data_IF_037480651229
#
_entry.id   IF_037480651229
#
_cell.length_a   1.000
_cell.length_b   1.000
_cell.length_c   1.000
_cell.angle_alpha   90.00
_cell.angle_beta   90.00
_cell.angle_gamma   90.00
#
_symmetry.space_group_name_H-M   'P 1'
#
loop_
_entity.id
_entity.type
_entity.pdbx_description
1 polymer ?
#
# COMPACT_ATOMS: atom_id res chain seq x y z
N UNK A 1 27.45 -1.14 13.54
CA UNK A 1 26.91 0.18 13.56
C UNK A 1 25.32 -0.33 13.24
N UNK A 2 24.49 0.80 13.77
CA UNK A 2 23.02 1.22 14.11
C UNK A 2 22.37 1.06 12.69
N UNK A 3 21.19 0.13 12.10
CA UNK A 3 20.67 0.76 11.42
C UNK A 3 19.02 0.80 11.83
N UNK A 4 18.72 2.00 11.57
CA UNK A 4 17.10 2.36 12.11
C UNK A 4 16.45 2.21 10.94
N UNK A 5 15.24 1.70 10.89
CA UNK A 5 14.25 1.40 9.38
C UNK A 5 12.88 1.84 9.78
N UNK A 6 12.41 2.36 9.07
CA UNK A 6 10.51 2.82 9.48
C UNK A 6 9.80 2.51 8.64
N UNK A 7 9.28 1.39 8.87
CA UNK A 7 8.20 0.58 8.39
C UNK A 7 8.86 -0.74 8.63
N UNK A 8 7.36 -1.30 9.47
CA UNK A 8 7.61 -2.49 9.02
C UNK A 8 6.84 -3.68 8.02
N UNK A 9 6.63 -3.27 6.61
CA UNK A 9 6.08 -3.84 5.40
C UNK A 9 7.10 -4.39 4.93
N UNK A 10 7.20 -5.05 3.82
CA UNK A 10 7.72 -5.92 3.14
C UNK A 10 9.46 -5.21 2.41
N UNK A 11 9.23 -4.20 2.20
CA UNK A 11 10.53 -3.28 1.76
C UNK A 11 11.25 -3.05 3.06
N UNK A 12 10.84 -2.72 4.14
CA UNK A 12 11.46 -2.33 5.38
C UNK A 12 12.25 -3.99 5.94
N UNK A 13 11.47 -4.93 5.86
CA UNK A 13 11.50 -6.33 7.00
C UNK A 13 12.78 -6.63 5.89
N UNK A 14 12.25 -6.90 4.51
CA UNK A 14 13.34 -7.65 3.48
C UNK A 14 14.70 -6.66 3.96
N UNK A 15 14.81 -5.26 3.67
CA UNK A 15 16.30 -4.34 4.25
C UNK A 15 16.39 -4.84 5.70
N UNK A 16 16.05 -5.20 6.56
CA UNK A 16 16.25 -5.67 7.86
C UNK A 16 17.26 -7.08 7.88
N UNK A 17 16.49 -7.99 7.60
CA UNK A 17 17.01 -9.30 7.24
C UNK A 17 18.07 -9.55 6.19
N UNK A 18 18.14 -8.93 4.98
CA UNK A 18 19.67 -9.02 4.20
C UNK A 18 20.61 -7.63 4.99
N UNK A 19 20.47 -6.97 5.45
CA UNK A 19 21.23 -6.29 6.46
C UNK A 19 21.85 -7.36 7.55
N UNK A 20 21.02 -8.14 7.75
CA UNK A 20 21.65 -9.69 9.04
C UNK A 20 22.74 -10.36 8.72
N UNK A 21 21.71 -11.01 7.37
CA UNK A 21 22.46 -11.37 6.54
C UNK A 21 24.13 -11.50 5.83
N UNK A 22 23.93 -10.13 5.60
CA UNK A 22 25.37 -9.74 5.23
C UNK A 22 26.11 -9.11 6.78
N UNK A 23 25.61 -8.53 7.72
CA UNK A 23 26.70 -7.97 8.68
C UNK A 23 25.80 -8.80 10.18
N UNK A 24 26.36 -9.83 10.78
CA UNK A 24 25.35 -10.35 11.57
C UNK A 24 25.92 -9.71 12.98
N UNK A 25 26.63 -8.80 13.32
CA UNK A 25 26.88 -7.90 14.06
C UNK A 25 26.24 -6.95 14.10
N UNK A 26 25.62 -6.42 12.94
CA UNK A 26 24.50 -5.17 12.93
C UNK A 26 23.50 -4.51 13.84
N UNK A 27 23.67 -3.89 14.53
CA UNK A 27 22.26 -3.44 15.48
C UNK A 27 21.21 -2.53 14.66
N UNK A 28 20.11 -3.13 14.31
CA UNK A 28 18.95 -3.40 13.39
C UNK A 28 17.52 -3.48 14.14
N UNK A 29 17.08 -1.87 14.37
CA UNK A 29 15.61 -1.71 14.86
C UNK A 29 14.95 -1.49 13.60
N UNK A 30 13.61 -2.17 13.31
CA UNK A 30 12.76 -1.94 12.73
C UNK A 30 11.42 -1.37 13.43
N UNK A 31 11.08 0.36 13.18
CA UNK A 31 9.74 0.77 13.46
C UNK A 31 8.30 0.40 12.92
N UNK A 32 7.41 0.02 13.50
CA UNK A 32 6.58 -0.21 12.51
C UNK A 32 5.14 0.47 13.10
N UNK A 33 3.76 1.00 12.47
CA UNK A 33 2.92 1.87 13.16
C UNK A 33 1.82 0.88 13.34
N UNK A 34 1.99 -0.22 12.84
CA UNK A 34 0.83 -1.34 12.85
C UNK A 34 1.15 -2.11 14.25
N UNK A 35 0.37 -2.45 15.20
CA UNK A 35 0.06 -3.54 16.20
C UNK A 35 0.51 -4.76 16.04
N UNK A 36 0.50 -5.08 14.58
CA UNK A 36 0.69 -6.39 14.41
C UNK A 36 2.08 -6.94 13.89
N UNK A 37 2.70 -8.38 13.78
CA UNK A 37 3.63 -8.50 13.07
C UNK A 37 4.06 -8.14 11.93
N UNK A 38 5.10 -8.25 10.84
CA UNK A 38 5.10 -8.51 9.82
C UNK A 38 4.05 -9.32 9.00
N UNK A 39 3.29 -8.65 7.82
CA UNK A 39 2.41 -9.68 7.31
C UNK A 39 2.07 -9.45 5.72
N UNK A 40 1.76 -10.76 4.63
CA UNK A 40 1.44 -10.67 3.62
C UNK A 40 0.52 -9.76 3.51
N UNK A 41 0.42 -8.55 3.16
CA UNK A 41 -0.68 -7.16 3.14
C UNK A 41 -1.46 -8.26 1.85
N UNK A 42 -0.47 -8.47 0.45
CA UNK A 42 -1.29 -9.07 -0.61
C UNK A 42 -2.32 -10.10 -0.45
N UNK A 43 -2.09 -11.10 0.50
CA UNK A 43 -3.25 -11.99 1.01
C UNK A 43 -4.29 -11.51 2.00
N UNK A 44 -4.59 -10.53 2.37
CA UNK A 44 -5.55 -9.57 3.07
C UNK A 44 -7.24 -9.77 2.64
N UNK A 45 -7.01 -10.24 1.00
CA UNK A 45 -8.39 -10.40 0.52
C UNK A 45 -8.77 -11.82 0.45
N UNK A 46 -7.59 -13.09 0.63
CA UNK A 46 -8.29 -14.14 0.73
C UNK A 46 -8.04 -14.64 2.19
N UNK A 47 -7.50 -13.71 3.08
CA UNK A 47 -8.01 -13.99 4.63
C UNK A 47 -9.32 -13.67 5.44
N UNK A 48 -9.39 -12.01 4.30
CA UNK A 48 -11.66 -12.02 4.26
C UNK A 48 -11.75 -12.64 4.27
N UNK A 49 -12.00 -13.38 2.44
CA UNK A 49 -12.84 -14.36 2.15
C UNK A 49 -13.13 -15.92 2.79
N UNK A 50 -11.95 -15.95 3.40
CA UNK A 50 -11.72 -17.02 4.63
C UNK A 50 -10.64 -18.34 4.10
N UNK A 51 -10.27 -17.96 3.13
CA UNK A 51 -9.29 -19.04 2.08
C UNK A 51 -8.42 -19.41 2.54
N UNK A 52 -7.87 -18.43 3.65
CA UNK A 52 -6.54 -19.02 4.43
C UNK A 52 -6.84 -18.61 5.69
N UNK A 53 -6.37 -18.76 6.88
CA UNK A 53 -5.88 -18.50 8.05
C UNK A 53 -5.11 -17.55 8.30
N UNK A 54 -4.94 -16.93 9.60
CA UNK A 54 -4.27 -16.00 9.72
C UNK A 54 -2.84 -15.92 9.97
N UNK A 55 -2.44 -17.07 10.70
CA UNK A 55 -1.12 -17.69 10.73
C UNK A 55 -0.08 -17.82 9.13
N UNK A 56 -1.11 -17.90 7.81
CA UNK A 56 -0.17 -17.82 6.62
C UNK A 56 0.20 -16.60 6.27
N UNK A 57 -0.58 -15.17 6.70
CA UNK A 57 -0.51 -13.69 6.42
C UNK A 57 1.01 -13.58 7.28
N UNK A 58 1.51 -14.85 8.04
CA UNK A 58 2.84 -13.95 8.90
C UNK A 58 3.86 -14.02 7.54
N UNK A 59 4.51 -13.13 7.78
CA UNK A 59 6.08 -12.74 6.53
C UNK A 59 6.82 -13.11 7.40
N UNK A 60 7.17 -12.48 8.73
CA UNK A 60 8.16 -12.64 9.26
C UNK A 60 7.68 -13.46 10.92
N UNK A 61 8.11 -14.62 11.19
CA UNK A 61 7.34 -14.93 12.42
C UNK A 61 8.82 -14.06 13.86
N UNK A 62 8.12 -14.00 15.11
CA UNK A 62 8.64 -13.92 16.00
C UNK A 62 9.71 -14.69 16.36
N UNK A 63 9.72 -15.88 16.13
CA UNK A 63 10.85 -16.66 15.84
C UNK A 63 12.27 -16.04 15.20
N UNK A 64 11.50 -16.11 13.52
CA UNK A 64 13.10 -15.88 13.21
C UNK A 64 13.39 -14.42 13.32
N UNK A 65 12.61 -13.18 13.79
CA UNK A 65 13.08 -11.70 14.47
C UNK A 65 14.41 -11.60 15.46
N UNK A 66 13.52 -12.83 15.99
CA UNK A 66 15.07 -12.86 17.59
C UNK A 66 15.62 -13.46 16.82
N UNK A 67 15.83 -14.70 16.12
CA UNK A 67 17.18 -15.36 15.49
C UNK A 67 18.00 -14.32 14.86
N UNK A 68 17.38 -13.72 13.98
CA UNK A 68 17.76 -12.87 13.58
C UNK A 68 18.56 -11.56 14.16
N UNK A 69 18.10 -11.46 15.47
CA UNK A 69 18.18 -10.19 16.11
C UNK A 69 18.02 -8.73 15.90
N UNK A 70 16.62 -8.82 14.97
CA UNK A 70 16.46 -8.06 14.70
C UNK A 70 15.53 -7.17 15.71
N UNK A 71 15.45 -5.72 16.07
CA UNK A 71 14.48 -5.41 17.49
C UNK A 71 12.98 -5.06 16.19
N UNK A 72 11.93 -5.25 16.53
CA UNK A 72 10.87 -5.09 16.18
C UNK A 72 10.13 -3.71 17.62
N UNK A 73 9.74 -2.90 16.99
CA UNK A 73 8.99 -1.82 17.62
C UNK A 73 7.50 -2.14 17.22
N UNK A 74 6.36 -2.10 17.50
CA UNK A 74 5.39 -2.34 16.75
C UNK A 74 4.01 -1.14 17.68
N UNK A 75 3.47 -0.68 16.97
CA UNK A 75 2.63 0.66 17.15
C UNK A 75 2.71 1.62 17.25
N UNK A 76 4.28 1.55 16.86
CA UNK A 76 4.85 3.21 16.76
C UNK A 76 5.38 3.80 15.72
N UNK A 77 4.97 5.29 16.19
CA UNK A 77 4.95 6.37 14.55
C UNK A 77 5.88 7.23 15.13
N UNK A 78 7.26 6.86 13.89
CA UNK A 78 8.07 8.24 13.69
C UNK A 78 7.28 9.53 13.46
N UNK A 79 7.00 10.47 14.37
CA UNK A 79 7.20 11.69 14.00
C UNK A 79 7.91 12.85 12.88
N UNK A 80 9.61 12.78 13.35
CA UNK A 80 10.36 13.98 12.58
C UNK A 80 10.90 13.10 12.53
N UNK A 81 12.13 13.68 11.29
CA UNK A 81 13.72 12.89 10.93
C UNK A 81 14.29 14.21 11.40
N UNK A 82 15.46 14.40 11.88
CA UNK A 82 16.41 15.04 11.88
C UNK A 82 18.01 14.65 11.45
N UNK A 83 18.09 15.05 10.11
CA UNK A 83 19.07 14.75 9.57
C UNK A 83 20.44 14.96 10.11
N UNK A 84 20.79 16.11 10.73
CA UNK A 84 21.84 17.35 11.27
C UNK A 84 22.27 16.16 12.22
N UNK A 85 21.76 15.85 13.33
CA UNK A 85 21.49 14.92 13.89
C UNK A 85 21.78 13.28 14.09
N UNK A 86 21.73 12.82 13.18
CA UNK A 86 21.20 11.38 12.79
C UNK A 86 20.12 10.52 13.93
N UNK A 87 19.39 11.09 13.99
CA UNK A 87 18.33 11.06 15.09
C UNK A 87 16.79 10.94 14.12
N UNK A 88 15.74 10.34 14.88
CA UNK A 88 14.63 10.40 14.77
C UNK A 88 13.73 10.42 16.24
N UNK A 89 12.38 10.92 16.08
CA UNK A 89 11.43 11.23 17.12
C UNK A 89 10.46 10.67 17.11
N UNK A 90 10.16 9.80 18.07
CA UNK A 90 8.70 9.25 17.98
C UNK A 90 7.43 9.94 18.31
N UNK A 91 6.46 9.94 17.94
CA UNK A 91 5.12 10.51 18.40
C UNK A 91 5.06 10.56 19.84
N UNK A 92 5.44 9.81 20.74
CA UNK A 92 6.27 9.89 22.32
C UNK A 92 6.82 10.53 22.70
N UNK A 93 7.35 11.48 21.90
CA UNK A 93 8.53 11.88 21.96
C UNK A 93 10.27 11.32 22.61
N UNK A 94 9.81 10.29 22.38
CA UNK A 94 11.24 9.32 22.45
C UNK A 94 12.45 9.39 21.25
N UNK A 95 13.67 9.78 21.02
CA UNK A 95 14.58 10.00 20.26
C UNK A 95 15.56 8.45 20.02
N UNK A 96 15.84 8.18 18.98
CA UNK A 96 16.25 7.49 18.73
C UNK A 96 17.66 7.53 17.43
N UNK A 97 18.43 7.33 17.64
CA UNK A 97 19.87 7.31 17.11
C UNK A 97 20.18 6.49 16.20
N UNK A 98 20.42 6.62 14.95
CA UNK A 98 21.22 5.83 13.82
C UNK A 98 22.22 6.40 13.19
N UNK A 99 22.96 5.70 12.44
CA UNK A 99 24.49 5.38 11.55
C UNK A 99 23.86 5.34 10.17
N UNK A 100 22.75 4.47 10.10
CA UNK A 100 21.75 4.67 8.52
C UNK A 100 20.26 4.45 8.85
N UNK A 101 20.01 5.02 7.94
CA UNK A 101 18.47 5.46 8.10
C UNK A 101 17.78 4.75 6.45
N UNK A 102 16.83 4.25 6.95
CA UNK A 102 15.76 3.99 6.00
C UNK A 102 14.54 3.90 6.08
N UNK A 103 13.86 4.91 5.38
CA UNK A 103 12.60 5.20 5.16
C UNK A 103 11.58 4.29 4.45
N UNK A 104 10.81 3.21 5.13
CA UNK A 104 10.01 2.65 4.04
C UNK A 104 8.40 2.10 4.67
N UNK A 105 7.85 3.59 4.53
CA UNK A 105 6.68 3.69 5.15
C UNK A 105 5.67 3.46 3.91
N UNK A 106 5.51 2.88 3.12
CA UNK A 106 4.93 2.59 2.05
C UNK A 106 4.07 3.76 1.60
N UNK A 107 2.69 3.45 1.47
CA UNK A 107 1.54 4.35 1.06
C UNK A 107 0.56 4.35 1.64
N UNK A 108 -0.95 4.99 1.51
CA UNK A 108 -1.70 4.49 1.92
C UNK A 108 -3.32 5.20 0.74
N UNK A 109 -4.24 4.44 0.82
CA UNK A 109 -5.70 4.99 0.62
C UNK A 109 -6.03 6.78 0.69
N UNK A 110 -6.69 7.18 0.38
CA UNK A 110 -6.69 8.87 0.33
C UNK A 110 -8.44 9.12 -0.15
N UNK A 111 -8.75 10.16 0.33
CA UNK A 111 -9.89 10.58 -0.17
C UNK A 111 -9.76 12.34 -0.16
N UNK A 112 -10.40 12.78 -1.96
CA UNK A 112 -10.49 14.03 -2.37
C UNK A 112 -11.13 14.57 -2.23
N UNK A 113 -11.48 16.17 -2.42
CA UNK A 113 -11.96 17.23 -2.06
C UNK A 113 -14.02 16.22 -1.78
N UNK A 114 -14.01 15.62 -2.30
CA UNK A 114 -15.90 15.44 -2.52
C UNK A 114 -16.12 14.74 -1.34
N UNK A 115 -15.04 13.15 -1.51
CA UNK A 115 -15.49 12.02 -0.31
C UNK A 115 -15.06 12.53 0.97
N UNK A 116 -13.85 13.69 1.34
CA UNK A 116 -13.66 13.78 2.54
C UNK A 116 -14.09 13.87 3.29
N UNK A 117 -15.71 15.01 3.46
CA UNK A 117 -16.61 14.90 4.24
C UNK A 117 -17.19 13.76 4.65
N UNK A 118 -17.49 12.75 3.89
CA UNK A 118 -18.36 11.57 3.94
C UNK A 118 -17.20 10.39 4.23
N UNK A 119 -16.41 10.71 4.99
CA UNK A 119 -14.95 9.96 5.20
C UNK A 119 -15.25 8.63 6.72
N UNK A 120 -16.28 9.20 7.32
CA UNK A 120 -16.82 8.31 8.56
C UNK A 120 -17.67 7.31 8.22
N UNK A 121 -18.40 7.63 7.27
CA UNK A 121 -18.96 6.61 6.10
C UNK A 121 -18.91 5.52 4.97
N UNK A 122 -17.57 6.05 4.68
CA UNK A 122 -16.21 5.05 4.05
C UNK A 122 -15.80 4.07 4.60
N UNK A 123 -16.07 2.88 4.52
CA UNK A 123 -14.92 1.27 4.95
C UNK A 123 -13.85 1.39 4.55
N UNK A 124 -12.90 1.96 5.20
CA UNK A 124 -11.46 1.09 5.08
C UNK A 124 -11.03 -0.03 4.79
N UNK A 125 -10.45 -0.50 3.57
CA UNK A 125 -9.50 -1.73 3.07
C UNK A 125 -8.17 -1.61 2.64
N UNK A 126 -7.64 -1.41 3.72
CA UNK A 126 -6.12 -1.48 3.33
C UNK A 126 -4.92 -2.39 4.55
N UNK A 127 -5.50 -2.42 5.60
CA UNK A 127 -4.45 -2.57 6.91
C UNK A 127 -5.17 -4.34 7.82
N UNK A 128 -4.26 -4.90 8.45
CA UNK A 128 -4.96 -5.99 8.91
C UNK A 128 -6.09 -5.56 9.92
N UNK A 129 -6.30 -4.44 10.76
CA UNK A 129 -6.84 -3.86 11.39
C UNK A 129 -8.29 -3.44 10.59
N UNK A 130 -8.75 -3.30 9.07
CA UNK A 130 -9.36 -3.07 8.61
C UNK A 130 -9.94 -4.32 8.02
N UNK A 131 -9.08 -5.32 8.00
CA UNK A 131 -9.95 -6.52 7.21
C UNK A 131 -10.68 -6.85 8.52
N UNK A 132 -9.73 -6.71 9.69
CA UNK A 132 -10.02 -7.51 11.05
C UNK A 132 -11.66 -7.13 11.54
N UNK A 133 -12.07 -5.43 11.36
CA UNK A 133 -13.26 -4.84 11.28
C UNK A 133 -14.36 -5.38 10.09
N UNK A 134 -13.89 -5.67 8.90
CA UNK A 134 -14.62 -6.23 7.72
C UNK A 134 -15.16 -7.65 8.07
N UNK A 135 -14.16 -8.49 8.40
CA UNK A 135 -14.62 -9.98 8.76
C UNK A 135 -16.01 -10.14 9.86
N UNK A 136 -16.04 -8.86 10.60
CA UNK A 136 -17.01 -8.95 11.76
C UNK A 136 -18.64 -8.25 11.08
N UNK A 137 -17.93 -7.41 10.03
CA UNK A 137 -19.20 -6.73 9.40
C UNK A 137 -19.59 -7.19 8.15
N UNK A 138 -19.31 -7.83 7.37
CA UNK A 138 -19.51 -8.62 6.24
C UNK A 138 -20.46 -9.77 6.34
N UNK A 139 -20.75 -10.46 7.13
CA UNK A 139 -22.01 -11.52 7.16
C UNK A 139 -23.07 -11.02 7.07
N UNK A 140 -23.16 -9.43 7.37
CA UNK A 140 -25.03 -9.11 8.03
C UNK A 140 -24.85 -7.98 6.53
N UNK A 141 -23.52 -8.08 5.55
CA UNK A 141 -23.72 -6.77 4.13
C UNK A 141 -24.22 -7.73 3.35
N UNK A 142 -24.88 -7.15 2.55
CA UNK A 142 -24.98 -7.84 1.19
C UNK A 142 -24.93 -6.73 -0.26
N UNK A 143 -25.58 -5.64 0.12
CA UNK A 143 -25.11 -4.53 -0.71
C UNK A 143 -23.61 -3.70 -0.71
N UNK A 144 -22.87 -3.88 -1.45
CA UNK A 144 -21.63 -2.93 -1.22
C UNK A 144 -21.54 -1.81 -2.77
N UNK A 145 -21.15 -0.85 -2.37
CA UNK A 145 -20.89 0.35 -3.17
C UNK A 145 -19.63 0.24 -3.64
N UNK A 146 -18.48 0.06 -4.88
CA UNK A 146 -17.20 0.62 -4.56
C UNK A 146 -16.93 1.72 -5.32
N UNK A 147 -16.42 2.70 -4.94
CA UNK A 147 -16.09 3.73 -5.98
C UNK A 147 -14.51 4.44 -5.66
N UNK A 148 -13.55 3.79 -6.96
CA UNK A 148 -12.11 4.23 -6.64
C UNK A 148 -11.83 3.22 -8.06
N UNK A 149 -10.16 3.49 -8.36
CA UNK A 149 -9.39 3.12 -9.56
C UNK A 149 -8.72 2.21 -8.28
N UNK A 150 -7.89 1.17 -9.34
CA UNK A 150 -6.87 0.51 -8.59
C UNK A 150 -7.13 -1.36 -8.70
N UNK A 151 -6.10 -1.95 -8.47
CA UNK A 151 -5.92 -3.09 -8.54
C UNK A 151 -6.61 -3.89 -7.09
N UNK A 152 -6.04 -2.63 -6.12
CA UNK A 152 -6.56 -2.76 -4.68
C UNK A 152 -8.18 -2.93 -5.05
N UNK A 153 -9.31 -2.13 -5.97
CA UNK A 153 -10.17 -1.68 -6.28
C UNK A 153 -10.52 -3.39 -6.76
N UNK A 154 -10.21 -3.90 -8.07
CA UNK A 154 -10.23 -4.99 -8.67
C UNK A 154 -10.22 -6.33 -7.37
N UNK A 155 -9.26 -5.94 -6.40
CA UNK A 155 -8.86 -6.82 -5.49
C UNK A 155 -10.11 -7.32 -4.44
N UNK A 156 -10.83 -5.95 -3.73
CA UNK A 156 -11.95 -6.08 -3.43
C UNK A 156 -13.39 -6.67 -4.10
N UNK A 157 -13.35 -6.23 -5.11
CA UNK A 157 -14.54 -6.49 -5.56
C UNK A 157 -14.32 -8.09 -5.84
N UNK A 158 -13.43 -8.83 -6.60
CA UNK A 158 -13.20 -9.87 -6.13
C UNK A 158 -13.57 -11.00 -5.06
N UNK A 159 -12.90 -10.08 -3.61
CA UNK A 159 -13.37 -10.78 -2.56
C UNK A 159 -14.53 -10.34 -2.27
N UNK A 160 -15.28 -9.47 -2.51
CA UNK A 160 -17.22 -9.36 -2.43
C UNK A 160 -17.45 -9.98 -3.03
N UNK A 161 -17.66 -10.30 -4.57
CA UNK A 161 -18.01 -11.18 -5.42
C UNK A 161 -17.92 -12.93 -4.53
N UNK A 162 -16.58 -13.22 -4.31
CA UNK A 162 -16.28 -15.09 -3.50
C UNK A 162 -16.94 -14.88 -2.31
N UNK A 163 -17.58 -14.03 -2.15
CA UNK A 163 -18.37 -13.50 -0.43
C UNK A 163 -19.96 -13.54 -0.77
N UNK A 164 -20.31 -13.45 -2.35
CA UNK A 164 -21.54 -13.60 -2.74
C UNK A 164 -22.34 -12.74 -2.46
N UNK A 165 -21.86 -11.32 -2.51
CA UNK A 165 -22.20 -10.03 -2.63
C UNK A 165 -22.63 -9.23 -3.41
N UNK A 166 -23.74 -8.32 -3.82
CA UNK A 166 -23.90 -7.58 -4.61
C UNK A 166 -23.36 -6.05 -4.58
N UNK A 167 -22.36 -6.29 -5.62
CA UNK A 167 -21.21 -4.91 -5.98
C UNK A 167 -21.72 -4.00 -6.88
N UNK A 168 -22.17 -3.21 -6.66
CA UNK A 168 -22.21 -1.73 -7.69
C UNK A 168 -20.59 -1.23 -7.56
N UNK A 169 -20.24 -1.26 -8.60
CA UNK A 169 -18.81 -0.67 -9.47
C UNK A 169 -18.59 0.76 -9.56
N UNK A 170 -18.50 2.14 -9.48
CA UNK A 170 -18.92 3.19 -9.62
C UNK A 170 -17.02 3.69 -10.36
N UNK A 171 -17.30 4.21 -11.65
CA UNK A 171 -15.54 4.47 -12.12
C UNK A 171 -15.73 5.93 -12.89
N UNK A 172 -14.69 7.05 -12.69
CA UNK A 172 -14.75 8.30 -13.38
C UNK A 172 -14.75 7.63 -15.30
N UNK A 173 -14.19 6.53 -15.47
CA UNK A 173 -13.55 6.60 -16.96
C UNK A 173 -14.90 5.83 -17.75
N UNK A 174 -15.27 5.55 -18.60
CA UNK A 174 -16.15 4.65 -20.00
C UNK A 174 -16.40 3.68 -19.57
N UNK A 175 -14.94 2.94 -19.50
CA UNK A 175 -15.11 1.64 -19.14
C UNK A 175 -14.17 1.17 -17.97
N UNK A 176 -14.70 0.10 -17.28
CA UNK A 176 -13.75 -0.58 -16.48
C UNK A 176 -12.02 -0.67 -17.42
N UNK A 177 -10.98 -0.11 -17.21
CA UNK A 177 -10.05 -0.39 -17.36
C UNK A 177 -8.51 0.08 -16.31
N UNK A 178 -7.87 -0.62 -16.21
CA UNK A 178 -6.31 -0.48 -15.17
C UNK A 178 -5.30 -0.31 -16.14
N UNK A 179 -5.34 0.39 -17.10
CA UNK A 179 -4.02 0.89 -17.86
C UNK A 179 -3.36 -0.24 -18.57
N UNK A 180 -3.98 -1.37 -18.81
CA UNK A 180 -3.68 -2.29 -19.37
C UNK A 180 -3.06 -2.37 -20.40
N UNK A 181 -2.17 -1.85 -21.19
CA UNK A 181 -1.96 -1.65 -22.15
C UNK A 181 -0.87 -2.82 -22.64
N UNK A 182 -1.22 -3.84 -24.00
CA UNK A 182 -0.63 -4.96 -24.14
C UNK A 182 -0.65 -6.28 -23.74
N UNK A 183 -2.05 -6.28 -23.18
CA UNK A 183 -2.41 -7.79 -22.36
C UNK A 183 -3.34 -8.19 -23.46
N UNK A 184 -3.71 -9.24 -23.56
CA UNK A 184 -4.49 -9.93 -24.19
C UNK A 184 -6.15 -9.47 -23.80
N UNK A 185 -6.42 -9.41 -22.56
CA UNK A 185 -7.42 -8.58 -21.67
C UNK A 185 -7.83 -7.21 -22.29
N UNK A 186 -7.03 -6.62 -22.96
CA UNK A 186 -7.42 -5.37 -23.20
C UNK A 186 -8.97 -4.87 -23.91
N UNK A 187 -10.19 -4.44 -22.94
CA UNK A 187 -11.20 -4.35 -23.33
C UNK A 187 -12.16 -5.13 -22.41
N UNK A 188 -11.73 -6.89 -22.41
CA UNK A 188 -12.42 -7.31 -21.38
C UNK A 188 -13.03 -7.54 -20.22
N UNK A 189 -12.05 -6.56 -19.43
CA UNK A 189 -11.95 -6.69 -17.70
C UNK A 189 -13.09 -5.74 -17.14
N UNK A 190 -14.21 -4.76 -17.99
CA UNK A 190 -15.69 -4.59 -17.78
C UNK A 190 -16.34 -5.67 -18.29
N UNK A 191 -16.25 -6.12 -18.68
CA UNK A 191 -17.51 -7.46 -19.50
C UNK A 191 -17.17 -8.86 -18.50
N UNK A 192 -16.40 -8.95 -18.12
CA UNK A 192 -15.47 -10.31 -17.13
C UNK A 192 -16.27 -10.08 -16.29
N UNK A 193 -16.08 -8.01 -15.47
CA UNK A 193 -16.71 -8.13 -13.95
C UNK A 193 -18.55 -8.16 -14.64
N UNK A 194 -18.55 -7.74 -15.60
CA UNK A 194 -20.37 -8.06 -15.42
C UNK A 194 -20.78 -9.07 -15.57
N UNK A 195 -20.14 -9.94 -16.46
CA UNK A 195 -20.05 -11.58 -16.78
C UNK A 195 -20.07 -12.21 -15.60
N UNK A 196 -19.30 -11.36 -13.99
CA UNK A 196 -19.58 -11.66 -12.50
C UNK A 196 -20.51 -11.38 -11.94
N UNK A 197 -21.39 -10.65 -12.56
CA UNK A 197 -22.44 -10.36 -11.73
C UNK A 197 -22.23 -8.43 -11.41
N UNK A 198 -21.11 -8.11 -11.28
CA UNK A 198 -20.66 -6.81 -10.99
C UNK A 198 -21.88 -5.79 -11.96
N UNK A 199 -22.21 -4.64 -11.01
CA UNK A 199 -22.99 -3.76 -12.03
C UNK A 199 -22.06 -2.49 -11.75
N UNK A 200 -21.56 -1.84 -13.33
CA UNK A 200 -21.26 -1.18 -13.29
C UNK A 200 -21.54 0.31 -13.93
N UNK A 201 -21.28 1.29 -12.95
CA UNK A 201 -21.68 2.86 -13.56
C UNK A 201 -20.67 3.37 -14.11
N UNK A 202 -20.23 3.69 -15.16
CA UNK A 202 -19.38 4.62 -16.14
C UNK A 202 -19.21 6.38 -15.83
N UNK A 203 -18.46 6.65 -16.06
CA UNK A 203 -18.45 8.02 -16.69
C UNK A 203 -18.87 8.98 -15.11
N UNK A 204 -19.07 8.34 -14.05
CA UNK A 204 -19.72 8.77 -12.98
C UNK A 204 -18.84 8.90 -11.52
N UNK A 205 -19.37 9.60 -10.73
CA UNK A 205 -18.54 9.34 -9.34
C UNK A 205 -19.20 9.57 -8.15
N UNK A 206 -18.99 9.28 -6.73
CA UNK A 206 -19.85 9.74 -6.07
C UNK A 206 -20.05 11.13 -5.07
N UNK A 207 -20.73 11.39 -5.44
CA UNK A 207 -20.98 12.77 -5.27
C UNK A 207 -21.83 13.11 -3.36
N UNK A 208 -22.49 12.52 -2.97
CA UNK A 208 -22.65 12.51 -1.50
C UNK A 208 -23.04 11.15 -0.89
N UNK A 209 -22.81 11.00 0.15
CA UNK A 209 -23.30 9.70 1.13
C UNK A 209 -23.63 10.27 2.48
N UNK A 210 -24.80 9.52 2.68
CA UNK A 210 -25.75 9.99 3.68
C UNK A 210 -26.27 8.13 4.01
N UNK A 211 -25.81 8.44 5.88
CA UNK A 211 -26.22 6.84 6.56
C UNK A 211 -27.74 7.24 6.77
N UNK A 212 -28.60 6.30 5.81
CA UNK A 212 -29.96 6.13 6.14
C UNK A 212 -30.59 4.43 7.46
N UNK A 213 -30.39 4.92 8.56
CA UNK A 213 -30.43 3.82 9.27
C UNK A 213 -29.80 2.50 9.58
N UNK A 214 -29.49 1.74 9.21
CA UNK A 214 -28.77 0.43 8.84
C UNK A 214 -28.10 0.10 7.38
N UNK A 215 -28.32 1.11 6.59
CA UNK A 215 -27.59 1.39 4.93
C UNK A 215 -27.49 3.03 4.93
N UNK A 216 -26.57 2.93 3.89
CA UNK A 216 -26.36 4.05 3.18
C UNK A 216 -27.08 4.63 2.35
N UNK A 217 -27.43 6.03 1.71
CA UNK A 217 -28.29 6.36 0.51
C UNK A 217 -26.42 6.72 -0.32
N UNK A 218 -26.39 6.88 -1.10
CA UNK A 218 -25.27 7.27 -2.06
C UNK A 218 -26.20 8.10 -3.49
N UNK A 219 -25.26 9.27 -3.46
CA UNK A 219 -26.06 10.07 -4.55
C UNK A 219 -24.69 10.12 -5.52
N UNK A 220 -25.05 10.17 -6.81
CA UNK A 220 -23.47 10.20 -8.31
C UNK A 220 -23.89 11.53 -8.45
N UNK A 221 -23.04 11.99 -8.93
CA UNK A 221 -22.55 13.11 -9.90
C UNK A 221 -23.76 13.47 -11.16
N UNK A 222 -24.52 11.99 -12.01
CA UNK A 222 -25.14 12.33 -12.42
C UNK A 222 -26.26 12.12 -12.28
N UNK A 223 -26.51 12.05 -10.54
CA UNK A 223 -28.09 12.17 -9.90
C UNK A 223 -28.52 10.81 -9.72
N UNK A 224 -28.00 9.71 -10.34
CA UNK A 224 -28.64 8.50 -9.48
C UNK A 224 -28.23 7.88 -8.44
N UNK A 225 -29.29 7.44 -7.70
CA UNK A 225 -29.40 7.56 -6.20
C UNK A 225 -29.17 5.70 -6.36
N UNK A 226 -28.37 5.32 -5.10
CA UNK A 226 -28.09 3.78 -4.93
C UNK A 226 -28.19 3.90 -3.51
N UNK A 227 -28.54 2.86 -2.84
CA UNK A 227 -28.86 2.43 -1.33
C UNK A 227 -27.48 0.91 -1.41
N UNK A 228 -26.73 0.85 -0.19
CA UNK A 228 -25.94 0.08 -0.30
C UNK A 228 -25.87 0.05 1.71
N UNK A 229 -25.23 -1.21 1.98
CA UNK A 229 -24.83 -1.25 3.38
C UNK A 229 -23.82 -0.88 3.90
N UNK A 230 -22.71 -1.17 2.97
CA UNK A 230 -21.07 -0.64 2.97
C UNK A 230 -20.77 0.05 1.85
N UNK A 231 -20.12 1.22 2.03
CA UNK A 231 -19.58 2.05 0.83
C UNK A 231 -17.85 1.66 1.14
N UNK A 232 -17.38 2.16 0.52
CA UNK A 232 -16.14 1.70 -0.14
C UNK A 232 -15.10 2.46 -1.51
N UNK A 233 -14.90 3.71 -0.78
CA UNK A 233 -14.32 4.94 -1.91
C UNK A 233 -12.80 5.69 -1.43
N UNK A 234 -11.96 5.31 -2.35
CA UNK A 234 -10.81 6.34 -2.22
C UNK A 234 -10.71 7.13 -3.76
N UNK A 235 -10.03 8.30 -3.84
CA UNK A 235 -9.84 9.08 -4.79
C UNK A 235 -8.61 8.49 -5.38
N UNK A 236 -7.25 8.24 -4.60
CA UNK A 236 -6.09 8.30 -4.89
C UNK A 236 -5.33 6.76 -3.70
N UNK A 237 -3.85 6.61 -4.07
CA UNK A 237 -2.91 6.22 -3.38
C UNK A 237 -1.91 7.16 -3.35
N UNK A 238 -1.32 7.33 -1.86
CA UNK A 238 -0.19 8.25 -1.67
C UNK A 238 0.72 7.85 -1.01
N UNK A 239 2.26 8.05 -1.15
CA UNK A 239 3.40 7.61 -0.32
C UNK A 239 2.40 8.13 0.92
N UNK A 240 3.40 7.94 2.23
CA UNK A 240 3.19 7.97 3.70
C UNK A 240 4.63 8.47 4.06
N UNK A 241 4.94 10.10 3.51
CA UNK A 241 6.11 10.74 3.33
C UNK A 241 6.15 11.71 4.22
N UNK A 242 5.03 12.06 5.72
CA UNK A 242 5.34 12.85 6.78
C UNK A 242 6.00 13.10 7.66
N UNK A 243 7.16 12.05 7.84
CA UNK A 243 8.25 12.03 8.55
C UNK A 243 9.48 12.56 7.92
N UNK A 244 9.21 12.99 6.91
CA UNK A 244 10.19 13.90 6.05
C UNK A 244 10.08 15.56 6.03
N UNK A 245 8.72 15.63 6.44
CA UNK A 245 8.09 17.08 6.59
C UNK A 245 8.93 18.03 7.40
N UNK A 246 9.27 19.15 6.77
CA UNK A 246 10.27 20.70 7.11
C UNK A 246 12.22 20.06 7.09
N UNK A 247 12.60 18.50 6.62
CA UNK A 247 13.75 18.42 6.24
C UNK A 247 13.97 18.59 4.87
N UNK A 248 15.35 19.04 4.36
CA UNK A 248 15.83 19.09 3.29
C UNK A 248 15.71 17.71 2.23
N UNK A 249 15.15 16.53 2.88
CA UNK A 249 15.12 15.37 1.94
C UNK A 249 14.12 15.51 0.67
N UNK A 250 14.44 15.77 -0.23
CA UNK A 250 14.17 15.77 -1.43
C UNK A 250 12.56 14.89 -1.88
N UNK A 251 11.39 16.17 -2.16
CA UNK A 251 10.25 15.17 -1.89
C UNK A 251 9.43 15.63 -3.36
N UNK A 252 8.49 14.99 -4.09
CA UNK A 252 7.20 15.36 -5.04
C UNK A 252 6.09 14.98 -4.06
N UNK A 253 5.52 13.50 -5.18
CA UNK A 253 4.42 12.92 -4.43
C UNK A 253 5.21 11.64 -3.59
N UNK A 254 5.99 11.27 -3.94
CA UNK A 254 7.07 10.10 -2.45
C UNK A 254 8.22 11.11 -2.41
N UNK A 255 9.52 10.28 -1.78
CA UNK A 255 10.90 10.72 -1.69
C UNK A 255 11.51 9.81 -2.68
N UNK A 256 12.10 11.55 -3.08
CA UNK A 256 13.28 11.20 -4.29
C UNK A 256 14.13 10.62 -4.11
N UNK A 257 14.48 9.42 -4.75
CA UNK A 257 15.80 8.36 -4.55
C UNK A 257 16.86 8.28 -5.75
N UNK A 258 17.92 8.13 -5.88
CA UNK A 258 18.47 7.71 -7.22
C UNK A 258 18.29 5.92 -7.18
N UNK A 259 18.77 5.48 -8.23
CA UNK A 259 18.53 4.48 -8.74
C UNK A 259 19.16 3.15 -7.82
N UNK A 260 20.19 3.55 -6.78
CA UNK A 260 20.53 3.26 -5.57
C UNK A 260 19.97 3.21 -4.35
N UNK A 261 18.53 4.06 -4.17
CA UNK A 261 17.60 4.15 -3.29
C UNK A 261 18.41 5.18 -2.90
N UNK A 262 19.07 5.77 -2.29
CA UNK A 262 20.12 6.57 -1.83
C UNK A 262 18.76 7.98 -2.15
N UNK A 263 18.51 8.76 -0.80
CA UNK A 263 18.06 10.26 -0.76
C UNK A 263 18.85 10.82 -1.05
N UNK A 264 18.61 12.73 -0.86
CA UNK A 264 19.43 13.56 -1.09
C UNK A 264 20.02 13.77 0.00
N UNK A 265 20.07 13.54 0.80
CA UNK A 265 20.70 13.11 2.40
C UNK A 265 21.72 12.28 2.74
N UNK A 266 23.02 12.41 3.14
CA UNK A 266 23.90 10.97 3.32
C UNK A 266 23.13 10.01 4.45
N UNK A 267 23.32 8.77 4.17
CA UNK A 267 23.46 7.78 5.48
C UNK A 267 21.39 7.62 5.71
N UNK A 268 20.82 8.53 4.53
CA UNK A 268 19.45 8.04 4.94
C UNK A 268 18.88 7.52 3.21
N UNK A 269 18.54 6.37 3.14
CA UNK A 269 18.22 5.64 2.14
C UNK A 269 16.07 5.60 2.17
N UNK A 270 15.77 5.89 0.77
CA UNK A 270 13.97 5.40 1.36
C UNK A 270 14.09 3.87 -0.01
N UNK A 271 12.52 3.19 0.52
CA UNK A 271 12.16 2.48 -0.31
C UNK A 271 10.98 1.31 -0.20
N UNK A 272 9.79 1.07 -1.11
CA UNK A 272 8.90 0.65 -1.62
C UNK A 272 7.82 1.37 -2.26
N UNK A 273 6.60 1.55 -1.57
CA UNK A 273 5.55 2.45 -2.17
C UNK A 273 5.79 3.69 -1.76
N UNK A 274 6.85 4.04 -0.79
CA UNK A 274 6.85 5.54 -0.22
C UNK A 274 7.83 6.47 -1.70
N UNK A 275 8.39 5.59 -1.87
CA UNK A 275 9.49 6.36 -3.15
C UNK A 275 8.77 6.86 -4.52
N UNK A 276 9.92 8.15 -4.62
CA UNK A 276 9.74 8.08 -6.24
C UNK A 276 11.26 8.14 -6.75
N UNK A 277 11.82 7.16 -7.51
CA UNK A 277 12.69 6.73 -7.95
C UNK A 277 13.54 7.41 -9.51
N UNK A 278 14.47 7.97 -9.88
CA UNK A 278 15.29 8.64 -10.59
C UNK A 278 15.24 7.38 -11.96
N UNK A 279 14.36 7.32 -12.97
CA UNK A 279 14.78 6.66 -14.32
C UNK A 279 15.48 7.50 -15.05
N UNK A 280 16.65 6.77 -15.13
CA UNK A 280 17.48 7.18 -16.67
C UNK A 280 16.89 7.31 -18.22
N UNK A 281 16.20 6.61 -18.55
CA UNK A 281 15.53 6.29 -20.17
C UNK A 281 14.43 7.64 -20.27
N UNK A 282 13.82 7.64 -18.94
CA UNK A 282 12.56 8.96 -18.80
C UNK A 282 13.33 10.61 -18.86
N UNK A 283 14.56 10.50 -18.09
CA UNK A 283 15.17 11.28 -17.34
C UNK A 283 14.21 12.21 -16.41
N UNK A 284 13.80 11.44 -15.36
CA UNK A 284 12.70 11.99 -14.74
C UNK A 284 12.75 11.05 -13.45
N UNK A 285 11.58 11.27 -12.01
CA UNK A 285 11.23 10.27 -11.43
C UNK A 285 9.80 9.80 -11.49
N UNK A 286 10.04 8.21 -11.15
CA UNK A 286 8.83 7.39 -11.16
C UNK A 286 8.08 6.93 -9.83
N UNK A 287 7.14 6.42 -9.91
CA UNK A 287 6.05 5.86 -8.86
C UNK A 287 6.07 4.43 -9.29
N UNK A 288 6.82 3.69 -8.18
CA UNK A 288 6.50 1.95 -8.51
C UNK A 288 6.05 1.19 -7.44
N UNK A 289 4.59 1.01 -7.46
CA UNK A 289 3.82 0.41 -6.02
C UNK A 289 4.14 -0.91 -6.27
N UNK A 290 3.60 -2.08 -4.66
CA UNK A 290 3.11 -3.30 -5.32
C UNK A 290 4.45 -3.77 -5.00
N UNK A 291 4.20 -5.21 -4.84
CA UNK A 291 5.09 -6.57 -3.86
C UNK A 291 6.33 -6.97 -4.04
N UNK A 292 6.41 -6.81 -5.69
CA UNK A 292 8.09 -7.17 -6.41
C UNK A 292 8.92 -6.38 -6.44
N UNK A 293 8.22 -4.95 -6.47
CA UNK A 293 9.25 -3.58 -6.30
C UNK A 293 9.78 -3.53 -4.72
N UNK A 294 8.93 -3.45 -4.08
CA UNK A 294 9.35 -3.31 -2.77
C UNK A 294 10.31 -4.61 -2.18
N UNK A 295 10.14 -5.56 -2.46
CA UNK A 295 10.64 -6.60 -2.28
C UNK A 295 12.28 -6.56 -2.32
N UNK A 296 12.21 -6.33 -4.13
CA UNK A 296 13.58 -5.91 -4.65
C UNK A 296 14.26 -4.61 -3.92
N UNK A 297 13.38 -3.90 -4.14
CA UNK A 297 14.01 -2.37 -3.25
C UNK A 297 14.29 -2.66 -1.57
N UNK A 298 13.40 -3.41 -1.24
CA UNK A 298 13.65 -3.81 0.33
C UNK A 298 15.30 -4.26 0.51
N UNK A 299 15.41 -5.16 -0.83
CA UNK A 299 16.76 -5.73 -0.49
C UNK A 299 18.36 -4.85 -1.25
N UNK A 300 18.29 -4.30 -1.99
CA UNK A 300 18.77 -3.24 -2.66
C UNK A 300 19.21 -2.72 -1.40
N UNK A 301 18.24 -1.59 -0.91
CA UNK A 301 18.62 -0.65 0.22
C UNK A 301 19.21 -0.91 1.43
N UNK A 302 18.90 -2.52 1.69
CA UNK A 302 19.65 -2.96 2.91
C UNK A 302 21.27 -3.35 2.79
N UNK A 303 21.58 -4.11 1.13
CA UNK A 303 23.11 -3.83 0.67
C UNK A 303 23.44 -2.45 0.06
N UNK A 304 22.71 -1.63 0.50
CA UNK A 304 23.22 -0.11 0.09
C UNK A 304 24.19 0.36 1.47
N UNK A 305 22.94 0.34 1.78
CA UNK A 305 22.78 0.82 3.78
C UNK A 305 24.40 0.20 3.82
N UNK A 306 24.85 -0.77 3.94
CA UNK A 306 26.16 -1.50 4.16
C UNK A 306 27.50 -1.10 2.94
N UNK A 307 27.06 0.03 2.16
CA UNK A 307 27.96 0.43 1.10
C UNK A 307 28.26 -1.05 -0.42
N UNK A 308 27.55 -1.39 -0.71
CA UNK A 308 27.45 -2.54 -1.39
C UNK A 308 27.11 -1.74 -2.85
N UNK A 309 26.20 -0.43 -3.14
CA UNK A 309 26.28 0.11 -4.42
C UNK A 309 25.54 -0.59 -5.40
N UNK A 310 24.59 -1.66 -5.20
CA UNK A 310 23.78 -1.66 -6.29
C UNK A 310 22.71 -0.73 -6.75
N UNK A 311 22.35 -1.08 -8.12
CA UNK A 311 21.13 -0.62 -8.52
C UNK A 311 19.89 -1.08 -8.63
N UNK A 312 18.89 -0.69 -8.74
CA UNK A 312 17.65 -1.34 -8.67
C UNK A 312 17.30 -1.07 -10.29
N UNK A 313 17.09 -2.18 -10.74
CA UNK A 313 16.29 -2.71 -12.18
C UNK A 313 14.79 -2.07 -11.79
N UNK A 314 14.26 -1.30 -12.92
CA UNK A 314 13.34 -0.78 -13.65
C UNK A 314 12.99 -1.91 -14.43
N UNK A 315 11.11 -2.31 -13.28
CA UNK A 315 10.49 -3.39 -14.16
C UNK A 315 9.38 -2.33 -14.55
N UNK A 316 8.73 -2.48 -16.25
CA UNK A 316 7.61 -1.88 -16.41
C UNK A 316 5.95 -2.06 -16.41
N UNK A 317 6.27 -3.75 -15.98
CA UNK A 317 4.97 -4.42 -15.91
C UNK A 317 4.71 -5.31 -14.49
N UNK A 318 3.58 -5.41 -13.93
CA UNK A 318 3.03 -6.33 -13.10
C UNK A 318 2.55 -7.05 -13.56
N UNK A 319 2.28 -8.95 -13.48
CA UNK A 319 1.15 -9.52 -13.38
C UNK A 319 0.25 -9.83 -12.40
N UNK A 320 -0.76 -9.76 -12.21
CA UNK A 320 -1.72 -10.17 -10.75
C UNK A 320 -2.36 -10.95 -11.48
N UNK A 321 -3.12 -12.32 -10.19
CA UNK A 321 -4.09 -13.01 -10.69
C UNK A 321 -5.67 -12.11 -10.26
N UNK A 322 -6.85 -12.10 -11.34
CA UNK A 322 -8.32 -11.54 -10.98
C UNK A 322 -9.00 -12.73 -11.14
N UNK A 323 -10.07 -13.40 -9.77
CA UNK A 323 -10.68 -13.87 -9.84
C UNK A 323 -10.62 -15.59 -11.30
N UNK A 324 -8.96 -15.96 -11.08
CA UNK A 324 -8.67 -16.75 -12.16
C UNK A 324 -8.07 -16.28 -13.17
N UNK A 325 -8.32 -15.13 -13.70
CA UNK A 325 -7.27 -14.69 -14.79
C UNK A 325 -6.33 -14.00 -14.44
N UNK A 326 -5.32 -14.18 -15.24
CA UNK A 326 -3.77 -13.21 -15.69
C UNK A 326 -4.41 -12.02 -16.31
N UNK A 327 -4.01 -10.96 -15.46
CA UNK A 327 -3.86 -9.24 -15.82
C UNK A 327 -2.76 -8.78 -15.57
N UNK A 328 -2.16 -8.29 -16.69
CA UNK A 328 -0.64 -7.58 -17.02
C UNK A 328 -0.98 -5.97 -16.88
N UNK A 329 -1.29 -5.13 -15.98
CA UNK A 329 -0.64 -3.94 -16.06
C UNK A 329 0.75 -3.18 -15.83
N UNK A 330 0.56 -1.89 -17.07
CA UNK A 330 1.49 -1.50 -16.71
C UNK A 330 1.68 -0.38 -15.29
N UNK A 331 3.02 0.16 -14.96
CA UNK A 331 3.26 0.57 -13.37
C UNK A 331 2.79 2.25 -13.65
N UNK A 332 2.60 2.48 -14.91
CA UNK A 332 2.17 4.08 -15.66
C UNK A 332 0.73 4.02 -16.27
N UNK A 333 0.40 5.20 -16.32
CA UNK A 333 -0.10 6.23 -16.86
C UNK A 333 0.43 7.86 -17.11
#
# INVERSE_FOLDING_TARGET
MKHVIIGAGVAGITAAKTIKEIDKNAEVVVIGDEMFFPYKRFLLTEFLCGSIKRDELIFFSMELLKELGIKLRKGEYVKTIEPSRKLIKLLHNEVVHYDKLLIATGGRPGLGLVLRPYKKHIQCYYSMNDILILKKKLPEIQKCIVFGEGVSCLDLISGLCNLEKQVTYIIKGVRADFGLKGSEFYGELHDFLEEKGVEIITEDQVASIEKMNRHYRVETLKQKELTADIVFAWDYYKPKISCIEGTVIGKKLGILVNVRLETSVEHIYAAGDCVEIYHPGIKGYWINFGLPNAFEQGTIAGKNMLGQNEEYKIHEAIAFNLMGKSLKARWWK
#
